data_IF_333281321127
#
_entry.id   IF_333281321127
#
_cell.length_a   1.000
_cell.length_b   1.000
_cell.length_c   1.000
_cell.angle_alpha   90.00
_cell.angle_beta   90.00
_cell.angle_gamma   90.00
#
_symmetry.space_group_name_H-M   'P 1'
#
loop_
_entity.id
_entity.type
_entity.pdbx_description
1 polymer ?
#
# COMPACT_ATOMS: atom_id res chain seq x y z
N UNK A 1 9.13 8.70 -14.38
CA UNK A 1 10.15 9.52 -14.72
C UNK A 1 10.84 8.92 -15.68
N UNK A 2 11.09 10.58 -17.03
CA UNK A 2 11.61 10.27 -18.08
C UNK A 2 13.29 10.74 -18.15
N UNK A 3 13.77 9.49 -18.47
CA UNK A 3 15.92 10.20 -18.50
C UNK A 3 15.36 10.94 -20.03
N UNK A 4 16.83 11.78 -20.34
CA UNK A 4 17.66 12.22 -21.55
C UNK A 4 17.52 11.48 -22.81
N UNK A 5 16.63 10.32 -22.49
CA UNK A 5 16.95 9.02 -23.42
C UNK A 5 15.34 8.32 -24.03
N UNK A 6 14.25 8.61 -23.61
CA UNK A 6 13.17 7.84 -23.54
C UNK A 6 12.58 6.83 -22.79
N UNK A 7 13.44 6.68 -21.85
CA UNK A 7 13.56 5.89 -21.10
C UNK A 7 12.42 5.61 -19.73
N UNK A 8 10.94 5.17 -19.55
CA UNK A 8 9.94 5.45 -18.53
C UNK A 8 10.66 4.50 -17.50
N UNK A 9 10.79 5.27 -16.76
CA UNK A 9 11.53 4.44 -15.41
C UNK A 9 10.46 4.35 -14.57
N UNK A 10 9.17 3.49 -14.11
CA UNK A 10 8.82 3.13 -13.12
C UNK A 10 9.73 2.79 -11.89
N UNK A 11 8.90 3.21 -10.95
CA UNK A 11 9.40 3.21 -9.45
C UNK A 11 7.98 2.61 -8.59
N UNK A 12 7.99 1.45 -7.83
CA UNK A 12 7.54 0.52 -7.08
C UNK A 12 7.96 0.28 -5.61
N UNK A 13 7.43 0.26 -4.28
CA UNK A 13 7.75 0.47 -3.25
C UNK A 13 6.96 -0.62 -2.95
N UNK A 14 7.30 -1.82 -2.26
CA UNK A 14 6.75 -3.30 -1.36
C UNK A 14 6.59 -2.61 -0.05
N UNK A 15 5.42 -2.46 0.92
CA UNK A 15 5.44 -2.00 1.97
C UNK A 15 5.32 -3.56 3.00
N UNK A 16 6.12 -3.71 3.63
CA UNK A 16 6.01 -4.76 4.30
C UNK A 16 6.19 -4.74 5.75
N UNK A 17 6.52 -5.69 6.70
CA UNK A 17 6.82 -5.32 8.22
C UNK A 17 7.84 -4.34 9.09
N UNK A 18 8.99 -4.82 8.15
CA UNK A 18 10.39 -4.17 7.93
C UNK A 18 10.38 -2.64 7.05
N UNK A 19 9.24 -2.00 7.12
CA UNK A 19 9.01 -1.11 5.82
C UNK A 19 9.02 0.13 6.91
N UNK A 20 9.57 1.10 6.91
CA UNK A 20 9.70 2.32 7.59
C UNK A 20 8.98 3.04 6.46
N UNK A 21 7.57 3.62 7.35
CA UNK A 21 7.05 5.55 6.26
C UNK A 21 7.31 6.55 7.58
N UNK A 22 7.97 7.66 7.13
CA UNK A 22 8.04 8.43 7.85
C UNK A 22 7.12 9.44 7.08
N UNK A 23 6.86 9.96 8.01
CA UNK A 23 5.47 11.40 7.14
C UNK A 23 5.88 12.69 8.11
N UNK A 24 6.17 13.94 7.24
CA UNK A 24 6.17 14.97 7.38
C UNK A 24 5.14 15.97 7.13
N UNK A 25 4.57 16.74 7.49
CA UNK A 25 3.54 17.76 6.99
C UNK A 25 4.42 19.26 7.34
N UNK A 26 3.98 19.57 6.06
CA UNK A 26 4.87 20.81 5.72
C UNK A 26 3.89 21.85 4.68
N UNK A 27 3.37 23.06 5.11
CA UNK A 27 2.24 23.51 4.72
C UNK A 27 1.26 23.14 4.68
N UNK A 28 0.52 22.81 3.36
CA UNK A 28 -1.10 22.21 2.85
C UNK A 28 -0.20 20.67 2.20
N UNK A 29 0.57 19.76 2.27
CA UNK A 29 1.20 18.87 1.50
C UNK A 29 2.13 17.66 2.91
N UNK A 30 1.70 16.81 2.87
CA UNK A 30 2.52 15.93 3.40
C UNK A 30 3.11 15.19 2.79
N UNK A 31 4.64 14.82 3.01
CA UNK A 31 5.59 14.27 2.10
C UNK A 31 6.15 12.68 3.34
N UNK A 32 5.54 11.51 2.69
CA UNK A 32 5.87 10.44 3.29
C UNK A 32 7.46 9.51 2.61
N UNK A 33 8.24 9.44 3.13
CA UNK A 33 9.69 8.61 3.14
C UNK A 33 9.29 7.29 3.36
N UNK A 34 9.50 6.41 2.27
CA UNK A 34 9.31 5.19 2.13
C UNK A 34 10.94 4.62 2.54
N UNK A 35 11.61 3.55 3.49
CA UNK A 35 12.77 2.98 3.47
C UNK A 35 12.80 1.70 3.81
N UNK A 36 13.19 1.05 3.02
CA UNK A 36 13.57 -0.58 3.63
C UNK A 36 14.58 -1.04 3.54
N UNK A 37 14.90 -2.36 4.20
CA UNK A 37 15.89 -3.03 4.26
C UNK A 37 17.29 -3.41 3.22
N UNK A 38 16.39 -3.40 1.83
CA UNK A 38 17.21 -3.19 1.04
C UNK A 38 17.34 -2.60 -0.81
N UNK A 39 16.38 -1.46 -0.34
CA UNK A 39 15.78 -0.78 -1.66
C UNK A 39 16.10 0.64 -0.85
N UNK A 40 16.44 1.42 -2.28
CA UNK A 40 16.44 2.94 -2.33
C UNK A 40 15.44 3.79 -1.27
N UNK A 41 15.20 5.05 -1.36
CA UNK A 41 13.94 5.75 -0.71
C UNK A 41 13.33 6.53 -2.22
N UNK A 42 12.06 6.01 -1.68
CA UNK A 42 10.71 6.31 -2.50
C UNK A 42 9.83 7.60 -1.57
N UNK A 43 9.97 8.83 -2.01
CA UNK A 43 9.13 9.67 -1.97
C UNK A 43 8.07 10.07 -2.00
N UNK A 44 6.65 10.27 -1.51
CA UNK A 44 5.51 10.72 -2.34
C UNK A 44 4.98 11.33 -1.16
N UNK A 45 4.72 12.92 -2.49
CA UNK A 45 4.08 14.33 -1.67
C UNK A 45 2.45 13.85 -2.12
N UNK A 46 1.91 13.99 -1.38
CA UNK A 46 0.41 14.49 -1.46
C UNK A 46 -0.65 15.86 -0.95
N UNK A 47 -0.86 16.49 -1.58
CA UNK A 47 -1.73 17.72 -1.01
C UNK A 47 -2.92 16.64 -0.19
N UNK A 48 -3.56 17.82 1.03
CA UNK A 48 -4.51 17.52 1.78
C UNK A 48 -5.95 16.51 0.67
N UNK A 49 -6.44 17.21 0.12
CA UNK A 49 -7.61 16.48 -0.96
C UNK A 49 -6.51 15.49 -1.50
N UNK A 50 -5.73 15.11 -1.99
CA UNK A 50 -4.81 14.22 -2.48
C UNK A 50 -4.62 12.61 -1.44
N UNK A 51 -4.32 13.22 0.03
CA UNK A 51 -4.44 12.26 0.76
C UNK A 51 -5.69 11.54 1.17
N UNK A 52 -7.05 12.46 1.77
CA UNK A 52 -8.31 11.99 1.43
C UNK A 52 -8.22 11.05 0.48
N UNK A 53 -8.16 10.81 -0.24
CA UNK A 53 -8.25 9.90 -1.59
C UNK A 53 -7.44 8.84 -0.98
N UNK A 54 -6.35 9.06 -1.06
CA UNK A 54 -5.19 7.73 -0.84
C UNK A 54 -5.56 7.37 0.49
N UNK A 55 -6.24 7.81 2.07
CA UNK A 55 -6.93 6.85 3.20
C UNK A 55 -8.33 6.47 2.40
N UNK A 56 -9.03 6.88 1.60
CA UNK A 56 -10.19 6.31 1.41
C UNK A 56 -10.35 5.20 0.45
N UNK A 57 -9.14 5.01 -0.69
CA UNK A 57 -8.68 4.07 -1.33
C UNK A 57 -7.91 2.76 -0.87
N UNK A 58 -7.12 3.12 0.35
CA UNK A 58 -6.07 2.62 1.27
C UNK A 58 -7.11 1.71 2.34
N UNK A 59 -8.01 2.01 2.88
CA UNK A 59 -8.91 1.87 3.45
C UNK A 59 -9.92 0.44 2.79
N UNK A 60 -10.56 0.88 1.27
CA UNK A 60 -11.36 0.28 0.46
C UNK A 60 -10.40 -0.98 0.52
N UNK A 61 -9.34 -1.30 -0.04
CA UNK A 61 -8.14 -2.40 -0.48
C UNK A 61 -8.03 -3.14 0.93
N UNK A 62 -7.86 -2.35 2.01
CA UNK A 62 -8.16 -3.07 3.43
C UNK A 62 -9.11 -3.96 3.77
N UNK A 63 -10.13 -3.38 3.89
CA UNK A 63 -11.73 -4.25 3.50
C UNK A 63 -11.82 -5.15 2.67
N UNK A 64 -11.28 -5.13 1.28
CA UNK A 64 -11.66 -6.17 0.95
C UNK A 64 -10.80 -7.74 1.17
N UNK A 65 -9.46 -7.43 1.40
CA UNK A 65 -8.20 -8.11 1.96
C UNK A 65 -9.16 -9.15 3.17
N UNK A 66 -9.60 -8.17 3.88
CA UNK A 66 -10.19 -8.83 5.19
C UNK A 66 -11.34 -9.72 4.76
N UNK A 67 -12.42 -8.99 3.99
CA UNK A 67 -13.49 -9.97 3.37
C UNK A 67 -12.66 -11.60 2.59
N UNK A 68 -12.05 -11.28 2.05
CA UNK A 68 -11.31 -12.34 0.93
C UNK A 68 -11.09 -13.63 1.99
N UNK A 69 -10.24 -13.16 3.16
CA UNK A 69 -10.21 -13.59 4.68
C UNK A 69 -11.00 -14.81 4.91
N UNK A 70 -11.80 -14.04 5.24
CA UNK A 70 -13.15 -14.34 5.90
C UNK A 70 -14.04 -15.31 5.24
N UNK A 71 -14.07 -15.43 3.22
CA UNK A 71 -14.98 -16.23 2.72
C UNK A 71 -13.91 -17.20 2.76
N UNK A 72 -12.37 -17.35 2.55
CA UNK A 72 -11.35 -18.48 2.50
C UNK A 72 -11.51 -19.53 3.74
N UNK A 73 -11.99 -18.93 4.61
CA UNK A 73 -12.27 -19.91 6.04
C UNK A 73 -13.44 -20.53 6.41
N UNK A 74 -14.73 -19.80 5.36
CA UNK A 74 -15.91 -20.34 5.48
C UNK A 74 -16.07 -21.72 5.09
N UNK A 75 -14.82 -21.83 3.73
CA UNK A 75 -15.19 -23.24 2.71
C UNK A 75 -14.55 -24.73 3.34
N UNK A 76 -13.69 -24.40 4.56
CA UNK A 76 -13.10 -25.73 4.80
C UNK A 76 -13.95 -26.46 6.44
N UNK A 77 -15.50 -26.34 5.97
CA UNK A 77 -16.37 -26.51 7.21
C UNK A 77 -16.94 -27.79 7.16
N UNK A 78 -17.16 -28.14 5.58
CA UNK A 78 -18.20 -28.46 4.75
C UNK A 78 -18.17 -30.21 4.80
N UNK A 79 -17.06 -30.68 4.96
CA UNK A 79 -16.82 -32.38 4.81
C UNK A 79 -16.41 -32.86 5.60
N UNK A 80 -16.77 -33.26 7.09
CA UNK A 80 -16.67 -34.68 7.61
C UNK A 80 -18.37 -35.13 7.99
N UNK A 81 -18.88 -35.94 6.87
CA UNK A 81 -19.68 -36.64 7.04
C UNK A 81 -19.58 -38.07 7.85
N UNK A 82 -20.37 -38.40 8.94
CA UNK A 82 -20.02 -39.91 9.42
C UNK A 82 -20.38 -40.49 8.63
N UNK A 83 -19.43 -41.41 8.36
CA UNK A 83 -19.43 -43.71 8.35
C UNK A 83 -18.15 -43.90 8.63
#
# INVERSE_FOLDING_TARGET
>A
MFTNGGISVDSWVRVEEHCSIEAEVVGDEAQFVFSGRRGGELSLVVTEAGLEKVVEHFQRALDQLRSAEAEAGSADLGQLGPE
#
